data_IF_772181660511
#
_entry.id   IF_772181660511
#
_cell.length_a   1.000
_cell.length_b   1.000
_cell.length_c   1.000
_cell.angle_alpha   90.00
_cell.angle_beta   90.00
_cell.angle_gamma   90.00
#
_symmetry.space_group_name_H-M   'P 1'
#
loop_
_entity.id
_entity.type
_entity.pdbx_description
1 polymer ?
#
# COMPACT_ATOMS: atom_id res chain seq x y z
N UNK A 1 -4.61 14.24 7.86
CA UNK A 1 -4.24 13.05 6.84
C UNK A 1 -3.14 12.60 6.19
N UNK A 2 -3.03 11.03 6.61
CA UNK A 2 -2.19 10.23 6.61
C UNK A 2 -1.93 8.88 5.23
N UNK A 3 -1.34 9.18 4.15
CA UNK A 3 -1.10 8.94 3.12
C UNK A 3 -0.35 7.38 3.23
N UNK A 4 -0.59 6.20 3.08
CA UNK A 4 0.36 4.94 3.58
C UNK A 4 0.29 4.29 1.85
N UNK A 5 1.75 3.75 1.50
CA UNK A 5 2.16 2.99 0.67
C UNK A 5 2.15 0.85 1.26
N UNK A 6 1.22 0.47 1.04
CA UNK A 6 1.42 -0.77 1.31
C UNK A 6 1.88 -2.20 0.35
N UNK A 7 2.47 -1.81 -0.37
CA UNK A 7 2.41 -2.25 -1.69
C UNK A 7 1.80 -2.54 -2.23
N UNK A 8 1.02 -3.40 -1.75
CA UNK A 8 -0.31 -4.53 -2.55
C UNK A 8 -1.50 -3.20 -2.90
N UNK A 9 -1.76 -1.88 -2.18
CA UNK A 9 -2.50 -1.51 -2.36
C UNK A 9 -1.73 0.50 -1.76
N UNK A 10 -2.27 1.55 -2.11
CA UNK A 10 -2.53 3.25 -1.54
C UNK A 10 -3.87 3.16 -1.00
N UNK A 11 -2.91 3.71 0.11
CA UNK A 11 -4.49 3.94 1.40
C UNK A 11 -4.13 5.34 1.71
N UNK A 12 -5.27 5.64 1.91
CA UNK A 12 -5.56 7.26 2.76
C UNK A 12 -6.16 7.39 3.86
N UNK A 13 -5.82 7.85 5.04
CA UNK A 13 -6.71 7.83 6.29
C UNK A 13 -7.29 9.46 6.88
N UNK A 14 -7.96 9.62 6.93
CA UNK A 14 -8.69 10.86 7.48
C UNK A 14 -9.82 11.30 8.55
N UNK A 15 -9.99 12.11 9.42
CA UNK A 15 -10.61 12.10 10.12
C UNK A 15 -12.34 12.48 9.37
N UNK A 16 -13.63 12.17 9.49
CA UNK A 16 -14.61 12.75 9.13
C UNK A 16 -15.32 13.75 10.19
N UNK A 17 -16.15 14.68 9.60
CA UNK A 17 -16.88 15.80 10.01
C UNK A 17 -17.40 15.45 11.75
N UNK A 18 -17.55 13.77 11.79
CA UNK A 18 -18.42 13.43 12.89
C UNK A 18 -17.56 12.80 13.64
N UNK A 19 -15.74 12.72 13.23
CA UNK A 19 -14.53 12.38 14.45
C UNK A 19 -14.71 10.96 14.03
N UNK A 20 -15.37 10.36 13.14
CA UNK A 20 -15.57 8.81 12.67
C UNK A 20 -14.06 8.80 11.69
N UNK A 21 -13.23 7.90 11.85
CA UNK A 21 -11.87 7.45 10.60
C UNK A 21 -11.99 7.23 10.02
N UNK A 22 -12.06 7.59 8.56
CA UNK A 22 -12.13 7.05 7.47
C UNK A 22 -11.23 6.75 6.70
N UNK A 23 -11.14 5.82 5.61
CA UNK A 23 -9.87 5.30 4.99
C UNK A 23 -10.57 4.55 3.84
N UNK A 24 -9.58 5.39 2.68
CA UNK A 24 -9.79 5.35 1.43
C UNK A 24 -9.02 4.07 0.76
N UNK A 25 -8.65 2.94 -0.03
CA UNK A 25 -7.65 2.26 -0.24
C UNK A 25 -8.12 2.16 -1.92
N UNK A 26 -6.76 1.97 -2.66
CA UNK A 26 -6.59 1.15 -4.09
C UNK A 26 -5.67 0.04 -4.43
N UNK A 27 -6.01 -0.31 -4.85
CA UNK A 27 -5.13 -1.95 -5.21
C UNK A 27 -4.05 -1.33 -6.06
N UNK A 28 -2.65 -1.93 -5.92
CA UNK A 28 -1.74 -1.74 -7.10
C UNK A 28 -1.40 -3.51 -7.62
N UNK A 29 -0.38 -3.29 -8.87
CA UNK A 29 -0.27 -4.85 -9.23
C UNK A 29 0.86 -5.07 -8.28
N UNK A 30 1.42 -4.58 -7.27
CA UNK A 30 2.62 -5.11 -6.77
C UNK A 30 2.62 -6.10 -5.55
N UNK A 31 2.50 -7.46 -5.87
CA UNK A 31 2.13 -8.57 -4.77
C UNK A 31 3.29 -8.58 -3.74
N UNK A 32 3.30 -7.50 -2.75
CA UNK A 32 3.55 -7.89 -1.40
C UNK A 32 2.78 -7.62 -0.02
N UNK A 33 3.04 -8.88 0.65
CA UNK A 33 2.10 -9.14 1.49
C UNK A 33 2.36 -8.11 2.30
N UNK A 34 1.26 -8.20 3.13
CA UNK A 34 0.47 -7.46 4.48
C UNK A 34 1.22 -8.11 5.80
N UNK A 35 1.87 -7.44 6.64
CA UNK A 35 2.45 -6.37 6.98
C UNK A 35 3.42 -5.38 6.64
N UNK A 36 2.89 -4.28 5.48
CA UNK A 36 3.76 -3.29 5.00
C UNK A 36 3.38 -1.84 5.06
N UNK A 37 3.87 -1.01 5.82
CA UNK A 37 3.30 0.48 5.68
C UNK A 37 4.56 1.49 5.77
N UNK A 38 4.69 2.00 4.50
CA UNK A 38 5.30 3.26 4.11
C UNK A 38 4.82 4.58 3.83
N UNK A 39 5.49 5.66 4.17
CA UNK A 39 4.48 6.85 4.15
C UNK A 39 4.31 7.23 2.28
N UNK A 40 2.89 7.46 2.24
CA UNK A 40 2.89 7.69 0.68
C UNK A 40 2.92 9.45 0.44
N UNK A 41 3.74 9.64 -0.09
CA UNK A 41 2.96 10.77 -1.28
C UNK A 41 3.05 11.46 -2.31
N UNK A 42 1.20 12.00 -1.75
CA UNK A 42 0.04 11.98 -2.64
C UNK A 42 0.31 13.82 -3.90
N UNK A 43 1.86 14.18 -3.84
CA UNK A 43 2.36 15.15 -4.57
C UNK A 43 2.96 14.50 -5.97
N UNK A 44 3.25 13.71 -5.71
CA UNK A 44 4.19 12.45 -6.76
C UNK A 44 2.49 12.29 -8.05
N UNK A 45 3.17 12.10 -9.36
CA UNK A 45 2.33 11.62 -10.02
C UNK A 45 2.25 9.92 -9.76
N UNK A 46 1.14 9.64 -10.58
CA UNK A 46 0.81 8.32 -10.44
C UNK A 46 1.83 7.16 -10.56
N UNK A 47 3.01 7.59 -11.81
CA UNK A 47 3.68 7.03 -12.58
C UNK A 47 5.06 6.57 -11.63
N UNK A 48 5.13 8.09 -10.80
CA UNK A 48 6.44 8.19 -9.67
C UNK A 48 6.09 6.77 -8.52
N UNK A 49 4.87 7.34 -8.20
CA UNK A 49 3.94 6.43 -6.85
C UNK A 49 4.32 5.17 -7.54
N UNK A 50 3.90 4.79 -8.40
CA UNK A 50 3.71 3.05 -9.42
C UNK A 50 5.74 2.95 -8.99
N UNK A 51 6.34 3.55 -9.72
CA UNK A 51 7.73 2.92 -9.84
C UNK A 51 8.56 2.49 -8.15
N UNK A 52 8.16 4.16 -7.48
CA UNK A 52 8.52 3.87 -5.73
C UNK A 52 8.21 2.62 -5.58
N UNK A 53 6.98 1.91 -5.54
CA UNK A 53 6.03 1.24 -4.59
C UNK A 53 6.91 -0.21 -5.64
N UNK A 54 7.31 -0.59 -7.00
CA UNK A 54 7.93 -1.73 -7.58
C UNK A 54 9.47 -2.02 -7.07
N UNK A 55 9.59 -0.46 -6.79
CA UNK A 55 11.45 -0.40 -5.87
C UNK A 55 11.19 -1.08 -4.58
N UNK A 56 10.45 -0.85 -4.13
CA UNK A 56 10.07 -1.47 -2.37
C UNK A 56 9.98 -3.34 -2.51
N UNK A 57 9.40 -3.59 -3.61
CA UNK A 57 9.01 -4.97 -3.74
C UNK A 57 10.57 -5.49 -4.27
N UNK A 58 11.27 -4.54 -4.41
CA UNK A 58 12.76 -5.16 -4.72
C UNK A 58 13.63 -5.50 -3.54
N UNK A 59 13.64 -4.20 -3.13
CA UNK A 59 14.11 -4.11 -1.67
C UNK A 59 13.40 -5.56 -0.69
N UNK A 60 12.41 -5.80 -0.71
CA UNK A 60 11.45 -6.38 0.51
C UNK A 60 11.65 -8.68 -0.44
N UNK A 61 12.95 -8.51 -1.29
CA UNK A 61 12.66 -10.24 -1.78
C UNK A 61 13.19 -11.15 -0.86
N UNK A 62 13.11 -10.82 1.00
CA UNK A 62 13.23 -12.15 1.83
C UNK A 62 11.63 -12.50 1.82
N UNK A 63 10.49 -11.79 1.08
CA UNK A 63 9.24 -12.47 1.78
C UNK A 63 8.57 -12.93 0.76
N UNK A 64 8.78 -13.21 -0.65
CA UNK A 64 7.96 -14.09 -1.38
C UNK A 64 7.47 -15.09 -0.75
N UNK A 65 6.31 -15.00 -0.35
CA UNK A 65 5.21 -16.24 -0.28
C UNK A 65 4.24 -16.60 -1.70
N UNK A 66 5.11 -17.69 -2.47
CA UNK A 66 4.06 -18.40 -3.64
C UNK A 66 2.72 -18.32 -2.76
N UNK A 67 1.43 -18.12 -3.08
CA UNK A 67 0.17 -17.99 -2.30
C UNK A 67 -0.10 -19.59 -1.81
N UNK A 68 -0.21 -19.93 -0.63
CA UNK A 68 -0.46 -21.18 -0.11
C UNK A 68 -1.73 -21.22 0.54
N UNK A 69 -2.87 -21.89 -0.38
CA UNK A 69 -4.01 -22.20 0.19
C UNK A 69 -4.97 -21.48 1.55
N UNK A 70 -4.87 -20.08 1.59
CA UNK A 70 -5.89 -19.32 1.90
C UNK A 70 -7.70 -20.11 1.70
N UNK A 71 -8.19 -21.18 1.29
CA UNK A 71 -8.97 -21.70 0.94
C UNK A 71 -9.25 -23.27 1.88
N UNK A 72 -8.57 -22.85 3.26
CA UNK A 72 -9.06 -24.37 3.77
C UNK A 72 -10.02 -24.16 5.20
#
# INVERSE_FOLDING_TARGET
MMGLNRGNSWSIHFDGEEGNKIAVYLDTPVPIPQPYDEALNLDQSDVELLAETKCLSLHEQGTWQMLPSWFR
#
